data_IF_848927056058
#
_entry.id   IF_848927056058
#
_cell.length_a   1.000
_cell.length_b   1.000
_cell.length_c   1.000
_cell.angle_alpha   90.00
_cell.angle_beta   90.00
_cell.angle_gamma   90.00
#
_symmetry.space_group_name_H-M   'P 1'
#
loop_
_entity.id
_entity.type
_entity.pdbx_description
1 polymer ?
#
# COMPACT_ATOMS: atom_id res chain seq x y z
N UNK A 1 -4.98 46.16 -35.06
CA UNK A 1 -4.91 45.55 -33.13
C UNK A 1 -6.31 44.96 -33.19
N UNK A 2 -7.70 44.89 -33.95
CA UNK A 2 -8.79 44.22 -33.45
C UNK A 2 -8.92 42.86 -33.95
N UNK A 3 -8.11 42.59 -34.90
CA UNK A 3 -7.66 41.35 -35.65
C UNK A 3 -6.59 40.29 -34.69
N UNK A 4 -5.91 41.53 -33.86
CA UNK A 4 -4.69 40.56 -32.93
C UNK A 4 -5.31 40.08 -31.71
N UNK A 5 -6.49 41.07 -31.35
CA UNK A 5 -7.33 40.66 -30.02
C UNK A 5 -8.21 39.47 -30.21
N UNK A 6 -8.93 39.32 -31.48
CA UNK A 6 -9.79 38.37 -31.72
C UNK A 6 -8.94 36.97 -31.63
N UNK A 7 -7.37 36.92 -32.87
CA UNK A 7 -6.78 36.07 -32.49
C UNK A 7 -5.85 35.32 -30.80
N UNK A 8 -5.81 35.92 -30.32
CA UNK A 8 -5.35 35.42 -29.02
C UNK A 8 -6.64 35.17 -28.31
N UNK A 9 -8.00 35.97 -28.11
CA UNK A 9 -9.11 35.01 -27.75
C UNK A 9 -9.40 34.02 -27.87
N UNK A 10 -9.21 33.90 -29.70
CA UNK A 10 -9.37 32.32 -30.13
C UNK A 10 -8.77 31.19 -29.79
N UNK A 11 -7.27 31.79 -29.70
CA UNK A 11 -6.07 30.85 -28.80
C UNK A 11 -6.25 30.73 -27.77
N UNK A 12 -6.91 31.34 -26.95
CA UNK A 12 -7.40 30.97 -25.43
C UNK A 12 -8.40 30.33 -25.26
N UNK A 13 -9.49 30.46 -26.21
CA UNK A 13 -10.32 29.45 -25.86
C UNK A 13 -10.21 28.03 -26.67
N UNK A 14 -8.90 27.71 -27.53
CA UNK A 14 -8.70 26.63 -28.18
C UNK A 14 -7.98 26.11 -26.69
N UNK A 15 -7.28 26.46 -26.81
CA UNK A 15 -6.31 26.01 -25.42
C UNK A 15 -7.30 25.06 -24.50
N UNK A 16 -8.04 26.57 -23.56
CA UNK A 16 -8.87 26.04 -22.62
C UNK A 16 -10.05 24.64 -23.07
N UNK A 17 -10.35 25.00 -24.25
CA UNK A 17 -11.14 23.50 -24.54
C UNK A 17 -10.33 22.02 -24.67
N UNK A 18 -8.80 22.11 -24.86
CA UNK A 18 -7.89 21.12 -24.66
C UNK A 18 -7.84 20.56 -23.41
N UNK A 19 -7.54 21.63 -22.16
CA UNK A 19 -7.41 21.35 -21.04
C UNK A 19 -8.82 20.86 -20.46
N UNK A 20 -9.72 21.58 -20.82
CA UNK A 20 -11.50 20.51 -20.50
C UNK A 20 -11.82 19.46 -20.49
N UNK A 21 -11.00 19.10 -21.70
CA UNK A 21 -11.26 17.75 -22.61
C UNK A 21 -10.34 16.79 -21.45
N UNK A 22 -8.83 17.40 -21.20
CA UNK A 22 -8.03 16.51 -20.78
C UNK A 22 -8.43 16.08 -19.01
N UNK A 23 -8.96 17.36 -18.49
CA UNK A 23 -9.52 17.26 -17.10
C UNK A 23 -10.95 15.87 -17.47
N UNK A 24 -12.06 16.18 -17.89
CA UNK A 24 -12.55 14.88 -18.29
C UNK A 24 -12.15 13.96 -18.40
N UNK A 25 -11.35 13.57 -19.42
CA UNK A 25 -10.55 12.57 -19.44
C UNK A 25 -9.96 11.59 -18.61
N UNK A 26 -9.13 12.57 -17.50
CA UNK A 26 -8.85 11.88 -16.11
C UNK A 26 -10.00 11.83 -14.78
N UNK A 27 -10.78 12.53 -14.99
CA UNK A 27 -11.93 12.21 -14.26
C UNK A 27 -12.60 10.81 -14.34
N UNK A 28 -12.82 10.22 -15.69
CA UNK A 28 -13.60 9.27 -16.68
C UNK A 28 -12.70 8.28 -15.51
N UNK A 29 -11.48 8.40 -16.24
CA UNK A 29 -10.09 7.14 -15.91
C UNK A 29 -10.09 7.09 -14.04
N UNK A 30 -10.12 7.84 -13.39
CA UNK A 30 -10.71 7.99 -11.85
C UNK A 30 -11.62 6.98 -11.36
N UNK A 31 -12.59 7.59 -12.19
CA UNK A 31 -14.15 7.00 -11.76
C UNK A 31 -14.05 4.82 -12.44
N UNK A 32 -13.64 5.35 -13.90
CA UNK A 32 -13.42 3.24 -14.17
C UNK A 32 -11.95 2.68 -13.29
N UNK A 33 -11.53 2.98 -12.44
CA UNK A 33 -10.60 2.85 -12.06
C UNK A 33 -11.38 2.24 -10.55
N UNK A 34 -12.06 2.88 -9.89
CA UNK A 34 -12.71 2.75 -8.82
C UNK A 34 -13.80 1.77 -8.99
N UNK A 35 -14.57 1.44 -10.33
CA UNK A 35 -15.83 1.03 -10.42
C UNK A 35 -14.71 -0.22 -10.67
N UNK A 36 -13.17 -0.96 -11.36
CA UNK A 36 -12.50 -2.00 -11.08
C UNK A 36 -12.22 -2.42 -9.77
N UNK A 37 -11.98 -1.53 -9.03
CA UNK A 37 -12.06 -1.70 -7.35
C UNK A 37 -13.12 -2.66 -7.07
N UNK A 38 -14.11 -1.75 -6.92
CA UNK A 38 -15.69 -2.59 -6.16
C UNK A 38 -15.68 -3.79 -7.10
N UNK A 39 -15.54 -3.98 -8.01
CA UNK A 39 -15.77 -5.49 -8.97
C UNK A 39 -15.05 -6.25 -8.06
N UNK A 40 -13.56 -6.10 -7.90
CA UNK A 40 -13.12 -7.35 -6.73
C UNK A 40 -13.08 -7.35 -5.17
N UNK A 41 -13.49 -5.62 -4.76
CA UNK A 41 -14.28 -6.04 -3.21
C UNK A 41 -15.26 -6.90 -3.22
N UNK A 42 -16.42 -6.69 -4.24
CA UNK A 42 -17.58 -7.54 -3.90
C UNK A 42 -17.08 -8.36 -4.36
N UNK A 43 -16.01 -9.47 -4.88
CA UNK A 43 -15.86 -10.23 -5.13
C UNK A 43 -15.28 -11.25 -3.88
N UNK A 44 -14.17 -10.22 -3.09
CA UNK A 44 -13.74 -10.87 -1.77
C UNK A 44 -14.65 -10.90 -0.89
N UNK A 45 -16.00 -9.60 -1.00
CA UNK A 45 -17.03 -9.69 0.20
C UNK A 45 -18.04 -11.24 -0.10
N UNK A 46 -18.14 -11.79 -1.55
CA UNK A 46 -18.95 -12.80 -1.34
C UNK A 46 -18.59 -14.13 -1.30
N UNK A 47 -16.51 -14.03 -1.55
CA UNK A 47 -16.32 -15.13 -0.45
C UNK A 47 -16.41 -15.87 0.41
N UNK A 48 -16.69 -14.47 1.24
CA UNK A 48 -16.29 -14.96 3.08
C UNK A 48 -17.63 -16.07 3.34
N UNK A 49 -18.64 -15.61 3.29
CA UNK A 49 -19.31 -16.43 4.00
C UNK A 49 -18.85 -17.98 3.04
N UNK A 50 -18.56 -18.59 1.75
CA UNK A 50 -18.51 -19.95 1.53
C UNK A 50 -16.83 -20.19 2.61
N UNK A 51 -16.25 -19.23 3.41
CA UNK A 51 -15.07 -19.37 4.14
C UNK A 51 -15.57 -19.50 5.30
N UNK A 52 -16.54 -18.70 6.11
CA UNK A 52 -17.25 -18.95 7.34
C UNK A 52 -17.52 -20.23 7.51
N UNK A 53 -18.12 -20.69 6.63
CA UNK A 53 -19.13 -22.23 6.62
C UNK A 53 -18.35 -23.03 6.71
N UNK A 54 -17.04 -23.26 5.59
CA UNK A 54 -16.09 -24.08 5.75
C UNK A 54 -15.11 -24.22 7.20
N UNK A 55 -14.93 -22.96 8.02
CA UNK A 55 -14.16 -22.58 9.16
C UNK A 55 -15.13 -23.42 10.21
N UNK A 56 -16.63 -23.00 10.37
CA UNK A 56 -17.84 -23.43 11.22
C UNK A 56 -17.62 -24.84 11.43
N UNK A 57 -17.58 -25.20 10.18
CA UNK A 57 -17.64 -27.09 10.63
C UNK A 57 -16.05 -27.66 10.88
N UNK A 58 -15.18 -27.27 11.43
CA UNK A 58 -13.96 -27.47 12.39
C UNK A 58 -13.94 -26.72 13.88
N UNK A 59 -13.96 -25.32 13.36
CA UNK A 59 -13.82 -24.27 14.34
C UNK A 59 -15.08 -23.34 14.75
N UNK A 60 -15.82 -24.34 15.13
CA UNK A 60 -17.16 -23.60 15.58
C UNK A 60 -17.21 -23.18 17.23
N UNK A 61 -16.16 -23.27 17.79
CA UNK A 61 -16.01 -22.73 19.63
C UNK A 61 -15.34 -21.76 19.08
N UNK A 62 -14.97 -20.84 17.89
CA UNK A 62 -14.26 -19.73 17.25
C UNK A 62 -15.18 -18.86 17.25
N UNK A 63 -16.07 -18.82 18.22
CA UNK A 63 -17.38 -18.22 17.29
C UNK A 63 -17.06 -16.18 17.56
N UNK A 64 -16.57 -15.80 18.68
CA UNK A 64 -15.81 -14.55 18.11
C UNK A 64 -15.00 -14.15 17.31
N UNK A 65 -14.16 -14.69 16.57
CA UNK A 65 -13.47 -14.31 15.49
C UNK A 65 -14.37 -14.88 14.12
N UNK A 66 -15.40 -15.44 14.01
CA UNK A 66 -16.18 -15.53 13.02
C UNK A 66 -17.32 -14.55 13.13
N UNK A 67 -17.68 -14.10 14.13
CA UNK A 67 -18.42 -13.08 14.40
C UNK A 67 -17.65 -11.75 13.80
N UNK A 68 -16.47 -11.20 14.48
CA UNK A 68 -15.32 -10.84 13.81
C UNK A 68 -15.24 -9.92 12.60
N UNK A 69 -15.62 -11.19 11.76
CA UNK A 69 -15.36 -11.10 10.28
C UNK A 69 -16.67 -10.71 9.88
N UNK A 70 -17.69 -11.14 10.20
CA UNK A 70 -18.80 -11.02 9.69
C UNK A 70 -19.45 -9.27 10.34
N UNK A 71 -18.84 -9.06 11.16
CA UNK A 71 -18.88 -7.66 11.58
C UNK A 71 -18.24 -6.81 10.48
N UNK A 72 -16.73 -7.06 10.25
CA UNK A 72 -15.80 -6.07 9.51
C UNK A 72 -16.45 -5.99 7.75
N UNK A 73 -16.68 -7.79 7.65
CA UNK A 73 -17.96 -7.77 6.40
C UNK A 73 -18.99 -7.11 5.90
N UNK A 74 -19.95 -6.56 7.06
CA UNK A 74 -20.72 -5.87 6.86
C UNK A 74 -20.43 -4.36 6.53
N UNK A 75 -19.22 -3.66 7.82
CA UNK A 75 -19.19 -2.84 7.74
C UNK A 75 -18.30 -2.27 6.27
N UNK A 76 -17.38 -2.87 5.58
CA UNK A 76 -16.99 -3.01 4.10
C UNK A 76 -18.37 -2.94 3.03
N UNK A 77 -19.46 -3.54 3.26
CA UNK A 77 -20.61 -3.43 2.68
C UNK A 77 -21.18 -2.23 2.33
N UNK A 78 -21.56 -1.58 3.38
CA UNK A 78 -21.84 -0.34 3.25
C UNK A 78 -21.63 0.75 2.65
N UNK A 79 -22.78 1.01 1.36
CA UNK A 79 -22.67 1.58 -0.06
C UNK A 79 -22.94 2.64 0.41
N UNK A 80 -22.32 3.55 -0.52
CA UNK A 80 -21.91 5.41 -0.61
C UNK A 80 -20.85 5.31 -0.01
N UNK A 81 -19.72 4.84 0.22
CA UNK A 81 -18.74 5.37 1.23
C UNK A 81 -17.81 6.15 0.44
N UNK A 82 -17.08 7.31 1.04
CA UNK A 82 -15.90 7.75 0.00
C UNK A 82 -15.45 6.58 -0.03
N UNK A 83 -13.90 6.63 -0.70
CA UNK A 83 -12.53 5.80 -1.22
C UNK A 83 -12.04 5.97 0.10
N UNK A 84 -11.81 6.91 0.93
CA UNK A 84 -10.60 6.72 2.49
C UNK A 84 -11.60 5.76 3.52
N UNK A 85 -12.97 6.01 3.32
CA UNK A 85 -13.59 5.36 4.28
C UNK A 85 -13.53 3.78 3.72
N UNK A 86 -13.55 3.35 2.38
CA UNK A 86 -13.62 2.17 1.79
C UNK A 86 -12.41 1.66 2.58
N UNK A 87 -11.81 2.11 1.83
CA UNK A 87 -10.15 1.45 2.70
C UNK A 87 -9.96 1.33 4.14
N UNK A 88 -10.48 2.46 4.95
CA UNK A 88 -10.45 1.71 6.14
C UNK A 88 -11.40 0.33 6.40
N UNK A 89 -12.66 0.58 6.08
CA UNK A 89 -13.15 -0.69 6.02
C UNK A 89 -12.52 -1.51 5.54
N UNK A 90 -11.94 -1.57 4.48
CA UNK A 90 -11.44 -3.16 3.93
C UNK A 90 -9.90 -3.59 4.79
N UNK A 91 -9.47 -2.45 5.41
CA UNK A 91 -8.27 -2.61 6.19
C UNK A 91 -8.62 -3.23 7.51
N UNK A 92 -9.89 -3.30 8.12
CA UNK A 92 -10.58 -3.84 9.03
C UNK A 92 -10.95 -5.07 8.72
N UNK A 93 -11.37 -5.05 7.44
CA UNK A 93 -11.91 -6.80 7.08
C UNK A 93 -10.44 -7.70 6.98
N UNK A 94 -9.52 -6.76 6.44
CA UNK A 94 -8.29 -7.53 6.25
C UNK A 94 -7.67 -7.77 7.29
N UNK A 95 -7.19 -7.32 8.50
CA UNK A 95 -6.99 -7.70 9.84
C UNK A 95 -8.41 -8.92 10.39
N UNK A 96 -9.44 -8.66 10.31
CA UNK A 96 -10.10 -10.10 10.85
C UNK A 96 -9.96 -11.09 10.04
N UNK A 97 -9.72 -10.98 8.73
CA UNK A 97 -9.39 -12.10 7.80
C UNK A 97 -7.93 -12.91 8.15
N UNK A 98 -7.09 -12.15 8.79
CA UNK A 98 -5.71 -12.41 9.26
C UNK A 98 -5.77 -13.20 9.96
N UNK A 99 -6.55 -12.93 11.59
CA UNK A 99 -6.81 -13.47 12.41
C UNK A 99 -7.72 -15.19 12.10
N UNK A 100 -8.76 -15.01 11.22
CA UNK A 100 -9.02 -16.07 11.05
C UNK A 100 -8.03 -17.07 10.53
N UNK A 101 -7.53 -16.68 9.84
CA UNK A 101 -6.55 -17.67 9.25
C UNK A 101 -5.49 -17.91 9.94
N UNK A 102 -4.93 -16.68 11.30
CA UNK A 102 -4.24 -17.50 11.94
C UNK A 102 -4.93 -18.31 13.52
N UNK A 103 -6.24 -18.42 13.86
CA UNK A 103 -7.01 -19.77 13.96
C UNK A 103 -6.85 -21.16 13.31
N UNK A 104 -6.92 -20.83 12.28
CA UNK A 104 -7.06 -21.94 11.10
C UNK A 104 -5.92 -23.26 11.51
N UNK A 105 -4.78 -22.39 11.89
CA UNK A 105 -3.22 -23.20 12.03
C UNK A 105 -3.41 -24.09 12.93
N UNK A 106 -4.31 -23.71 13.98
CA UNK A 106 -4.43 -24.48 15.19
C UNK A 106 -5.15 -26.03 15.18
N UNK A 107 -5.98 -25.80 13.46
CA UNK A 107 -6.77 -26.69 13.37
C UNK A 107 -6.55 -27.78 12.14
N UNK A 108 -5.58 -28.66 12.15
CA UNK A 108 -4.88 -29.78 10.95
C UNK A 108 -5.79 -29.83 10.16
N UNK A 109 -7.14 -30.29 10.98
CA UNK A 109 -7.93 -31.04 9.27
C UNK A 109 -8.73 -30.33 8.74
N UNK A 110 -8.70 -28.75 9.04
CA UNK A 110 -9.44 -27.35 8.81
C UNK A 110 -8.34 -27.03 7.13
N UNK A 111 -7.05 -26.94 7.98
CA UNK A 111 -5.56 -26.50 6.98
C UNK A 111 -5.49 -27.77 5.73
N UNK A 112 -6.33 -28.99 6.18
CA UNK A 112 -5.69 -29.84 4.72
C UNK A 112 -7.14 -29.74 3.83
N UNK A 113 -8.32 -29.19 4.59
CA UNK A 113 -9.56 -29.24 3.73
C UNK A 113 -8.88 -29.02 2.20
N UNK A 114 -9.37 -29.04 0.89
CA UNK A 114 -9.41 -28.63 -0.12
C UNK A 114 -10.05 -27.82 -0.47
N UNK A 115 -11.51 -27.40 0.05
CA UNK A 115 -12.45 -26.04 -0.15
C UNK A 115 -12.19 -25.09 0.52
N UNK A 116 -11.23 -25.05 1.92
CA UNK A 116 -10.61 -23.96 2.98
C UNK A 116 -9.13 -23.40 1.86
N UNK A 117 -8.92 -24.38 1.36
CA UNK A 117 -7.27 -24.10 0.71
C UNK A 117 -7.42 -23.25 -0.45
N UNK A 118 -8.80 -23.79 -1.54
CA UNK A 118 -9.12 -23.13 -2.49
C UNK A 118 -9.95 -21.77 -2.46
N UNK A 119 -10.27 -21.45 -1.10
CA UNK A 119 -10.81 -20.41 -1.32
C UNK A 119 -9.55 -19.01 -0.29
N UNK A 120 -9.00 -19.46 0.19
CA UNK A 120 -8.25 -19.25 0.81
C UNK A 120 -6.76 -18.54 -0.41
N UNK A 121 -6.47 -19.14 -1.54
CA UNK A 121 -6.03 -19.02 -2.49
C UNK A 121 -6.83 -17.79 -3.67
N UNK A 122 -8.05 -17.92 -3.32
CA UNK A 122 -8.67 -17.34 -4.58
C UNK A 122 -9.07 -15.54 -3.81
N UNK A 123 -9.14 -15.74 -2.15
CA UNK A 123 -8.89 -14.79 -1.60
C UNK A 123 -7.61 -13.95 -1.43
N UNK A 124 -6.63 -14.80 -1.67
CA UNK A 124 -5.46 -13.94 -1.64
C UNK A 124 -5.01 -13.41 -3.20
N UNK A 125 -5.43 -14.11 -3.76
CA UNK A 125 -5.59 -13.69 -5.49
C UNK A 125 -6.18 -12.57 -5.83
N UNK A 126 -7.42 -11.92 -4.93
CA UNK A 126 -8.29 -10.99 -5.07
C UNK A 126 -7.64 -10.24 -4.23
N UNK A 127 -7.28 -10.00 -3.30
CA UNK A 127 -6.49 -9.16 -2.74
C UNK A 127 -4.71 -8.30 -3.52
N UNK A 128 -4.46 -9.53 -4.06
CA UNK A 128 -3.53 -9.17 -5.18
C UNK A 128 -3.85 -8.36 -6.37
N UNK A 129 -5.01 -8.70 -6.56
CA UNK A 129 -6.02 -7.46 -7.90
C UNK A 129 -6.17 -6.39 -7.34
N UNK A 130 -6.80 -6.09 -5.48
CA UNK A 130 -7.85 -4.86 -4.88
C UNK A 130 -5.78 -3.86 -5.09
N UNK A 131 -4.90 -4.73 -4.39
CA UNK A 131 -3.55 -3.87 -4.36
C UNK A 131 -3.21 -3.30 -5.55
N UNK A 132 -3.33 -4.22 -6.80
CA UNK A 132 -3.24 -3.16 -8.44
C UNK A 132 -4.45 -2.38 -8.88
N UNK A 133 -5.10 -2.35 -8.48
CA UNK A 133 -6.33 -1.57 -8.35
C UNK A 133 -5.88 0.17 -7.99
N UNK A 134 -5.76 -0.12 -6.59
CA UNK A 134 -5.85 0.88 -5.92
C UNK A 134 -4.07 1.72 -6.18
N UNK A 135 -3.30 0.88 -6.52
CA UNK A 135 -1.97 1.51 -7.42
C UNK A 135 -2.16 2.51 -8.26
N UNK A 136 -2.97 1.81 -9.17
CA UNK A 136 -3.57 2.36 -10.62
C UNK A 136 -4.63 3.40 -10.37
N UNK A 137 -5.90 3.38 -9.43
CA UNK A 137 -6.62 4.34 -8.89
C UNK A 137 -6.00 5.87 -8.20
N UNK A 138 -5.29 5.84 -7.21
CA UNK A 138 -4.29 6.67 -6.74
C UNK A 138 -3.53 6.84 -7.51
N UNK A 139 -2.27 6.49 -8.39
CA UNK A 139 -1.88 7.23 -9.45
C UNK A 139 -2.80 7.70 -10.48
N UNK A 140 -4.18 7.84 -10.62
CA UNK A 140 -4.95 8.70 -11.95
C UNK A 140 -5.63 9.92 -10.80
N UNK A 141 -5.86 9.32 -9.58
CA UNK A 141 -6.16 11.14 -8.58
C UNK A 141 -5.07 11.79 -8.47
N UNK A 142 -3.81 11.15 -8.67
CA UNK A 142 -2.66 12.31 -8.36
C UNK A 142 -2.80 13.03 -9.63
N UNK A 143 -2.86 12.26 -10.64
CA UNK A 143 -2.66 13.08 -11.79
C UNK A 143 -3.85 14.25 -12.27
N UNK A 144 -5.10 13.47 -11.55
CA UNK A 144 -6.11 14.60 -11.96
C UNK A 144 -5.65 15.57 -10.48
N UNK A 145 -5.24 15.65 -9.37
CA UNK A 145 -5.53 16.45 -8.05
C UNK A 145 -4.58 17.22 -8.45
N UNK A 146 -2.89 17.19 -9.18
CA UNK A 146 -2.33 18.00 -9.97
C UNK A 146 -2.68 19.05 -10.88
N UNK A 147 -3.32 18.40 -11.89
CA UNK A 147 -4.20 19.23 -12.98
C UNK A 147 -5.43 20.47 -12.48
N UNK A 148 -5.79 20.09 -11.07
CA UNK A 148 -6.68 20.48 -10.79
C UNK A 148 -6.12 21.94 -9.71
N UNK A 149 -5.07 21.77 -9.21
CA UNK A 149 -4.27 22.66 -8.28
C UNK A 149 -3.03 23.56 -9.82
N UNK A 150 -2.93 22.69 -10.56
CA UNK A 150 -1.67 23.60 -11.19
C UNK A 150 -2.41 24.93 -12.34
N UNK A 151 -1.85 25.71 -12.88
CA UNK A 151 -1.79 26.92 -13.50
C UNK A 151 -1.22 25.99 -15.44
N UNK A 152 -2.45 26.69 -15.76
CA UNK A 152 -3.73 27.09 -15.88
C UNK A 152 -4.84 26.28 -15.88
N UNK A 153 -5.24 24.85 -16.04
CA UNK A 153 -5.90 23.69 -15.55
C UNK A 153 -6.67 24.52 -14.47
N UNK A 154 -5.81 25.09 -13.06
CA UNK A 154 -7.14 25.22 -12.40
C UNK A 154 -7.87 25.88 -12.27
N UNK A 155 -7.77 26.89 -13.59
CA UNK A 155 -9.16 28.19 -13.66
C UNK A 155 -9.99 27.42 -14.34
N UNK A 156 -9.65 26.78 -15.56
CA UNK A 156 -10.84 25.51 -16.07
C UNK A 156 -11.40 24.59 -15.23
N UNK A 157 -10.57 23.91 -14.35
CA UNK A 157 -11.01 23.05 -13.38
C UNK A 157 -12.06 23.81 -12.82
N UNK A 158 -11.45 25.28 -11.99
CA UNK A 158 -12.37 26.14 -10.97
C UNK A 158 -13.78 26.20 -11.82
N UNK A 159 -14.33 26.61 -12.89
CA UNK A 159 -14.74 27.19 -13.66
C UNK A 159 -15.95 26.21 -13.92
N UNK A 160 -15.70 25.16 -14.02
CA UNK A 160 -16.61 23.25 -14.26
C UNK A 160 -16.53 22.89 -13.45
N UNK A 161 -16.41 23.29 -12.44
CA UNK A 161 -16.74 23.05 -10.93
C UNK A 161 -15.65 21.27 -10.63
N UNK A 162 -14.70 20.90 -11.30
CA UNK A 162 -13.78 19.50 -11.38
C UNK A 162 -13.01 19.74 -9.69
N UNK A 163 -13.35 18.76 -9.22
CA UNK A 163 -12.88 18.85 -7.82
C UNK A 163 -11.73 17.78 -7.66
N UNK A 164 -10.86 17.81 -6.41
CA UNK A 164 -9.88 16.34 -6.03
C UNK A 164 -11.02 15.57 -5.75
N UNK A 165 -10.29 14.51 -5.52
CA UNK A 165 -10.83 13.19 -6.01
C UNK A 165 -9.72 12.87 -4.55
N UNK A 166 -10.24 11.56 -3.91
CA UNK A 166 -10.21 11.45 -2.41
C UNK A 166 -8.60 10.04 -3.23
N UNK A 167 -8.11 9.77 -1.91
CA UNK A 167 -7.34 8.61 -2.44
C UNK A 167 -7.86 7.60 -1.66
N UNK A 168 -7.84 5.97 -2.21
CA UNK A 168 -7.85 4.98 -1.53
C UNK A 168 -6.83 4.53 -1.07
N UNK A 169 -6.32 5.11 0.40
CA UNK A 169 -5.65 5.22 1.37
C UNK A 169 -5.92 4.76 2.75
N UNK A 170 -5.49 3.90 3.80
CA UNK A 170 -5.61 4.42 4.91
C UNK A 170 -4.56 5.53 5.48
N UNK A 171 -5.23 6.45 6.23
CA UNK A 171 -4.73 7.27 6.76
C UNK A 171 -3.89 6.97 7.99
N UNK A 172 -2.28 7.00 8.01
CA UNK A 172 -1.78 7.31 9.96
C UNK A 172 -1.58 5.41 9.77
N UNK A 173 -1.37 4.56 9.52
CA UNK A 173 -1.04 3.38 10.67
C UNK A 173 -0.03 2.72 9.60
N UNK A 174 0.59 2.73 8.27
CA UNK A 174 1.90 2.27 7.87
C UNK A 174 2.98 3.45 7.58
N UNK A 175 3.33 4.32 7.68
CA UNK A 175 4.45 5.58 7.56
C UNK A 175 5.16 5.73 8.98
N UNK A 176 4.82 4.60 10.11
CA UNK A 176 5.63 4.62 10.60
C UNK A 176 7.12 3.82 10.27
N UNK A 177 8.05 4.14 9.84
CA UNK A 177 9.44 3.28 9.46
C UNK A 177 9.51 2.95 11.12
N UNK A 178 9.69 0.65 11.16
CA UNK A 178 10.58 0.57 12.34
C UNK A 178 11.65 1.07 12.72
N UNK A 179 11.24 2.05 14.03
CA UNK A 179 12.63 2.22 14.26
C UNK A 179 13.10 1.13 15.21
N UNK A 180 14.55 0.91 14.04
CA UNK A 180 15.77 0.29 14.18
C UNK A 180 16.53 0.88 15.53
N UNK A 181 16.15 0.86 16.99
CA UNK A 181 17.10 1.17 18.12
C UNK A 181 18.13 0.03 17.68
N UNK A 182 19.26 0.20 17.57
CA UNK A 182 20.58 -0.16 17.31
C UNK A 182 20.79 0.09 19.04
N UNK A 183 20.08 -0.69 20.20
CA UNK A 183 20.53 -0.40 21.30
C UNK A 183 21.97 -0.41 21.58
N UNK A 184 22.77 0.80 21.89
CA UNK A 184 24.07 0.98 22.87
C UNK A 184 23.85 -0.38 23.61
N UNK A 185 24.43 -1.64 23.38
CA UNK A 185 25.18 -2.86 24.15
C UNK A 185 26.54 -1.53 24.75
N UNK A 186 25.74 -0.69 25.79
CA UNK A 186 27.41 -0.19 26.55
C UNK A 186 27.69 -1.64 27.42
N UNK A 187 28.60 -2.29 26.84
CA UNK A 187 29.00 -3.26 27.93
C UNK A 187 29.50 -2.83 29.17
N UNK A 188 28.89 -3.45 30.40
CA UNK A 188 29.90 -3.14 31.89
C UNK A 188 30.98 -4.05 31.83
N UNK A 189 31.86 -3.69 31.09
CA UNK A 189 33.45 -4.00 31.61
C UNK A 189 33.71 -3.99 32.77
N UNK A 190 34.29 -4.53 33.46
CA UNK A 190 34.83 -4.43 34.97
C UNK A 190 36.23 -3.48 34.98
N UNK A 191 35.89 -2.31 35.64
CA UNK A 191 37.37 -0.97 35.77
C UNK A 191 38.50 -2.00 36.40
N UNK A 192 39.45 -1.68 35.22
CA UNK A 192 40.95 -1.74 36.00
C UNK A 192 41.69 -0.30 35.54
N UNK A 193 41.97 -0.13 36.74
CA UNK A 193 42.91 0.73 37.52
C UNK A 193 44.10 0.60 37.11
N UNK A 194 44.84 1.47 36.41
CA UNK A 194 46.14 1.89 35.47
C UNK A 194 46.52 3.10 35.82
N UNK A 195 47.50 3.42 36.49
CA UNK A 195 48.21 4.65 36.62
C UNK A 195 49.13 5.05 35.53
N UNK A 196 49.76 6.04 35.25
CA UNK A 196 49.83 6.72 33.83
C UNK A 196 51.87 6.42 34.09
N UNK A 197 52.35 6.32 32.95
CA UNK A 197 53.74 6.57 32.83
C UNK A 197 53.93 6.46 31.13
N UNK A 198 54.81 7.72 30.68
CA UNK A 198 55.27 8.53 29.94
C UNK A 198 55.30 7.85 28.85
N UNK A 199 55.55 8.71 27.84
CA UNK A 199 56.08 8.13 26.52
C UNK A 199 57.52 8.45 26.06
N UNK A 200 58.40 8.21 24.96
CA UNK A 200 58.53 8.78 23.90
C UNK A 200 58.65 7.80 23.20
N UNK A 201 58.82 8.16 21.53
CA UNK A 201 59.68 8.80 20.27
C UNK A 201 60.19 7.06 19.52
N UNK A 202 58.91 7.25 17.60
CA UNK A 202 59.56 7.39 16.60
C UNK A 202 60.66 6.25 16.76
N UNK A 203 61.08 5.58 15.64
CA UNK A 203 60.56 5.99 13.88
C UNK A 203 59.76 4.80 13.29
N UNK A 204 59.39 5.42 11.84
CA UNK A 204 59.47 4.33 10.82
C UNK A 204 60.30 3.76 10.14
N UNK A 205 60.25 2.66 9.45
CA UNK A 205 60.42 1.50 8.67
C UNK A 205 60.18 0.16 7.62
N UNK A 206 59.85 -0.05 6.54
CA UNK A 206 59.88 -0.88 5.76
C UNK A 206 58.51 -1.92 6.01
N UNK A 207 57.95 -1.69 4.77
CA UNK A 207 58.16 -3.00 3.68
C UNK A 207 58.54 -4.02 4.02
N UNK A 208 57.84 -5.18 3.58
CA UNK A 208 57.59 -6.22 2.20
C UNK A 208 56.23 -7.18 2.37
N UNK A 209 55.96 -7.18 1.51
CA UNK A 209 55.55 -8.44 0.60
C UNK A 209 55.41 -9.46 1.10
N UNK A 210 53.94 -10.42 1.42
CA UNK A 210 54.04 -11.67 0.77
C UNK A 210 52.53 -11.85 0.42
N UNK A 211 52.58 -12.06 -0.97
CA UNK A 211 51.43 -12.56 -1.23
C UNK A 211 51.63 -14.65 -1.63
N UNK A 212 50.61 -15.22 -1.00
CA UNK A 212 50.27 -16.81 -1.62
C UNK A 212 50.43 -16.83 -2.43
N UNK A 213 50.48 -17.95 -3.64
CA UNK A 213 49.76 -18.00 -5.23
C UNK A 213 48.58 -18.85 -5.09
N UNK A 214 47.81 -18.49 -5.71
CA UNK A 214 46.78 -19.29 -6.79
C UNK A 214 46.98 -20.54 -6.88
N UNK A 215 46.10 -21.47 -6.98
CA UNK A 215 46.47 -22.95 -7.28
C UNK A 215 45.07 -23.20 -8.64
N UNK A 216 45.36 -23.58 -9.85
CA UNK A 216 44.48 -23.55 -10.67
C UNK A 216 43.41 -24.66 -10.33
N UNK A 217 42.21 -25.09 -11.13
CA UNK A 217 41.64 -26.29 -11.22
C UNK A 217 42.08 -27.36 -12.44
N UNK A 218 41.95 -28.40 -11.93
CA UNK A 218 42.21 -29.64 -12.90
C UNK A 218 41.15 -31.13 -12.33
N UNK A 219 40.91 -30.67 -13.61
CA UNK A 219 40.25 -32.78 -13.89
C UNK A 219 38.77 -32.67 -13.24
#
# INVERSE_FOLDING_TARGET
>A
MKIIVIGIVLLLAIVGVVIYNGLIKLRNLVQEAWRQIDVELKRRHDLIPNLLETVKGYAAHEKGTLEGVMQARSAAMSGGQSPAVAAQNEGMLSQALGRLFAVAEAYPDLKANVNFLGLQQELSSTEDRIAAGRRYYNANVRELNTRVETVPSNLIAGLTNIRREEYFEVEGVQRDAPSVNFGASAGSGPAVTSSPTASPNTPRDAIQDTIPPETPPGA
#
